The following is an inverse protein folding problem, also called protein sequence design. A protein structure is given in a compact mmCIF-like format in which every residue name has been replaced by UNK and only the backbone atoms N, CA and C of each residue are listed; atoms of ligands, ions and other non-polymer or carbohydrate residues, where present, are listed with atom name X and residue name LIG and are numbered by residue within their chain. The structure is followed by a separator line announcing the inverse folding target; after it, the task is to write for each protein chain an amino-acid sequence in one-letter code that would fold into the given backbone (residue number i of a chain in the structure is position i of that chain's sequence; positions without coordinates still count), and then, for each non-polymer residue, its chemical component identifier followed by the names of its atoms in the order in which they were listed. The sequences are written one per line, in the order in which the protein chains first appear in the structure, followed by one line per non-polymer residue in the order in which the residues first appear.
data_IF_997059945825
#
_entry.id   IF_997059945825
#
_cell.length_a   1.000
_cell.length_b   1.000
_cell.length_c   1.000
_cell.angle_alpha   90.00
_cell.angle_beta   90.00
_cell.angle_gamma   90.00
#
_symmetry.space_group_name_H-M   'P 1'
#
loop_
_entity.id
_entity.type
_entity.pdbx_description
1 polymer ?
#
# COMPACT_ATOMS: atom_id res chain seq x y z
N UNK A 1 -43.49 24.43 0.25
CA UNK A 1 -41.97 24.99 1.02
C UNK A 1 -40.75 24.37 1.42
N UNK A 2 -39.83 24.45 0.21
CA UNK A 2 -38.38 24.19 0.22
C UNK A 2 -37.82 24.45 2.04
N UNK A 3 -37.47 22.92 2.28
CA UNK A 3 -37.15 23.10 3.53
C UNK A 3 -35.53 23.90 3.39
N UNK A 4 -35.46 24.88 4.66
CA UNK A 4 -34.01 25.61 5.06
C UNK A 4 -32.74 24.79 5.28
N UNK A 5 -33.00 23.46 5.62
CA UNK A 5 -32.19 22.87 5.61
C UNK A 5 -31.53 21.92 4.73
N UNK A 6 -32.58 21.38 3.51
CA UNK A 6 -32.49 21.16 2.24
C UNK A 6 -31.40 22.28 1.60
N UNK A 7 -31.75 23.23 1.63
CA UNK A 7 -31.70 24.08 0.93
C UNK A 7 -30.60 24.75 0.94
N UNK A 8 -30.02 24.64 2.48
CA UNK A 8 -28.33 24.27 2.84
C UNK A 8 -27.22 23.77 2.18
N UNK A 9 -28.41 22.26 2.07
CA UNK A 9 -27.40 21.54 1.70
C UNK A 9 -27.40 21.13 0.50
N UNK A 10 -28.19 21.61 -0.40
CA UNK A 10 -28.11 21.68 -1.89
C UNK A 10 -27.38 22.52 -2.65
N UNK A 11 -27.30 23.71 -1.93
CA UNK A 11 -25.91 25.02 -1.73
C UNK A 11 -24.74 24.59 -1.67
N UNK A 12 -24.23 23.94 -0.31
CA UNK A 12 -22.73 23.38 -0.49
C UNK A 12 -22.57 22.13 -1.62
N UNK A 13 -23.56 21.23 -1.76
CA UNK A 13 -22.98 20.21 -3.06
C UNK A 13 -22.97 20.88 -4.35
N UNK A 14 -23.40 22.27 -4.36
CA UNK A 14 -23.56 23.07 -5.70
C UNK A 14 -22.34 23.56 -5.96
N UNK A 15 -21.26 23.83 -4.48
CA UNK A 15 -20.51 25.10 -4.61
C UNK A 15 -19.19 23.94 -4.38
N UNK A 16 -19.28 22.64 -4.12
CA UNK A 16 -17.96 22.17 -3.76
C UNK A 16 -16.69 21.73 -4.83
N UNK A 17 -16.80 22.44 -5.97
CA UNK A 17 -15.75 22.66 -6.63
C UNK A 17 -15.36 23.82 -6.45
N UNK A 18 -15.20 24.69 -5.64
CA UNK A 18 -15.07 26.31 -4.87
C UNK A 18 -13.51 25.64 -4.14
N UNK A 19 -13.21 24.35 -4.20
CA UNK A 19 -12.52 23.87 -2.98
C UNK A 19 -11.95 22.77 -3.53
N UNK A 20 -11.30 22.39 -4.95
CA UNK A 20 -10.91 20.94 -5.23
C UNK A 20 -9.61 20.72 -4.76
N UNK A 21 -10.13 19.05 -4.92
CA UNK A 21 -8.39 18.75 -4.23
C UNK A 21 -8.14 17.44 -5.48
N UNK A 22 -7.39 16.33 -5.92
CA UNK A 22 -7.10 15.53 -6.48
C UNK A 22 -6.94 14.51 -5.29
N UNK A 23 -7.61 13.50 -5.70
CA UNK A 23 -8.09 12.34 -5.00
C UNK A 23 -6.98 11.54 -4.29
N UNK A 24 -5.83 11.48 -5.03
CA UNK A 24 -4.68 10.38 -4.60
C UNK A 24 -3.25 11.42 -4.33
N UNK A 25 -3.64 13.10 -4.53
CA UNK A 25 -2.50 13.98 -5.11
C UNK A 25 -2.50 15.31 -4.13
N UNK A 26 -3.35 14.84 -2.81
CA UNK A 26 -3.85 15.77 -2.02
C UNK A 26 -2.43 15.62 -0.22
N UNK A 27 -2.43 16.75 0.29
CA UNK A 27 -1.63 16.54 1.70
C UNK A 27 -2.35 15.63 2.47
N UNK A 28 -3.76 15.84 2.72
CA UNK A 28 -4.43 14.76 3.86
C UNK A 28 -3.80 12.98 3.06
N UNK A 29 -4.04 12.66 1.94
CA UNK A 29 -3.79 11.25 1.53
C UNK A 29 -2.65 11.00 1.11
N UNK A 30 -1.56 11.84 0.98
CA UNK A 30 -0.19 11.51 1.26
C UNK A 30 0.28 11.12 2.93
N UNK A 31 -0.59 12.32 3.95
CA UNK A 31 -0.34 12.02 5.06
C UNK A 31 -0.48 10.20 5.54
N UNK A 32 -1.91 10.44 5.43
CA UNK A 32 -2.31 8.72 5.57
C UNK A 32 -1.84 7.53 4.61
N UNK A 33 -1.26 8.04 3.79
CA UNK A 33 -0.36 7.18 3.24
C UNK A 33 1.09 6.67 3.78
N UNK A 34 1.42 7.86 4.11
CA UNK A 34 3.08 7.17 4.66
C UNK A 34 2.50 6.93 6.44
N UNK A 35 1.38 7.31 7.09
CA UNK A 35 1.19 6.23 8.24
C UNK A 35 0.70 4.55 7.45
N UNK A 36 0.25 4.58 6.65
CA UNK A 36 -0.11 3.15 6.28
C UNK A 36 1.13 2.39 5.76
N UNK A 37 1.55 3.04 5.41
CA UNK A 37 3.19 2.45 4.59
C UNK A 37 3.90 2.05 6.19
N UNK A 38 3.89 3.13 7.25
CA UNK A 38 4.72 3.04 7.98
C UNK A 38 4.24 1.80 9.10
N UNK A 39 2.70 1.52 9.00
CA UNK A 39 1.97 0.43 9.68
C UNK A 39 2.16 -0.51 9.41
N UNK A 40 1.98 -1.01 7.94
CA UNK A 40 2.54 -2.28 7.27
C UNK A 40 4.20 -2.49 7.21
N UNK A 41 5.23 -1.81 7.28
CA UNK A 41 6.75 -2.04 7.34
C UNK A 41 6.81 -2.50 8.62
N UNK A 42 6.06 -1.96 9.97
CA UNK A 42 5.97 -2.29 11.85
C UNK A 42 5.59 -3.76 11.31
N UNK A 43 4.55 -3.90 10.78
CA UNK A 43 3.55 -5.18 10.57
C UNK A 43 4.77 -6.17 10.34
N UNK A 44 5.45 -5.99 9.07
CA UNK A 44 6.57 -7.07 8.74
C UNK A 44 7.68 -7.42 10.02
N UNK A 45 8.04 -5.90 10.46
CA UNK A 45 8.61 -6.16 11.62
C UNK A 45 8.69 -6.82 12.83
N UNK A 46 7.42 -6.56 13.06
CA UNK A 46 6.99 -8.00 14.44
C UNK A 46 6.65 -9.46 13.71
N UNK A 47 5.95 -9.07 12.80
CA UNK A 47 5.84 -10.42 12.07
C UNK A 47 6.76 -11.61 12.07
N UNK A 48 8.05 -10.95 12.49
CA UNK A 48 9.77 -12.16 12.68
C UNK A 48 9.48 -13.17 13.97
N UNK A 49 8.46 -12.60 15.20
CA UNK A 49 8.55 -12.76 16.49
C UNK A 49 7.38 -13.69 16.93
N UNK A 50 6.56 -14.53 15.60
CA UNK A 50 5.72 -15.82 15.99
C UNK A 50 6.52 -16.35 17.25
N UNK A 51 5.32 -16.49 17.88
CA UNK A 51 5.76 -17.66 19.38
C UNK A 51 5.81 -18.37 18.80
N UNK A 52 5.09 -19.19 17.94
CA UNK A 52 4.79 -20.59 17.18
C UNK A 52 5.86 -20.82 16.26
N UNK A 53 6.75 -20.04 16.24
CA UNK A 53 7.67 -20.10 14.83
C UNK A 53 7.44 -21.27 13.19
N UNK A 54 6.03 -20.89 13.07
CA UNK A 54 5.53 -21.57 11.82
C UNK A 54 5.07 -20.50 10.97
N UNK A 55 4.96 -19.11 10.79
CA UNK A 55 4.99 -17.72 10.33
C UNK A 55 5.83 -16.98 10.30
N UNK A 56 7.07 -17.22 10.34
CA UNK A 56 8.15 -16.40 10.81
C UNK A 56 8.99 -15.61 9.22
N UNK A 57 9.26 -14.74 9.43
CA UNK A 57 10.16 -13.96 7.93
C UNK A 57 11.30 -15.11 7.70
N UNK A 58 11.84 -15.48 8.72
CA UNK A 58 12.77 -16.58 8.30
C UNK A 58 12.49 -17.90 7.35
N UNK A 59 11.49 -18.52 7.88
CA UNK A 59 10.34 -19.31 7.28
C UNK A 59 10.21 -19.12 5.74
N UNK A 60 9.66 -18.12 5.74
CA UNK A 60 9.30 -17.41 4.76
C UNK A 60 10.19 -16.93 3.51
N UNK A 61 11.92 -17.19 4.18
CA UNK A 61 12.76 -17.16 3.75
C UNK A 61 13.76 -18.21 3.83
N UNK A 62 13.39 -19.44 3.72
CA UNK A 62 14.08 -20.91 3.94
C UNK A 62 14.75 -21.17 4.70
N UNK A 63 14.94 -20.27 5.99
CA UNK A 63 15.89 -20.19 6.64
C UNK A 63 16.77 -19.39 6.61
N UNK A 64 16.72 -18.52 5.75
CA UNK A 64 18.12 -17.50 5.59
C UNK A 64 18.05 -16.29 5.96
N UNK A 65 18.49 -16.25 7.24
CA UNK A 65 18.52 -15.44 8.55
C UNK A 65 19.16 -13.59 7.84
N UNK A 66 20.24 -13.97 7.06
CA UNK A 66 21.39 -13.00 6.51
C UNK A 66 19.70 -12.40 5.65
N UNK A 67 18.99 -12.70 4.71
CA UNK A 67 18.09 -11.99 3.95
C UNK A 67 17.25 -11.57 4.50
N UNK A 68 16.76 -12.33 5.78
CA UNK A 68 15.80 -11.87 6.69
C UNK A 68 15.85 -10.71 7.54
N UNK A 69 17.41 -10.64 7.98
CA UNK A 69 17.57 -9.49 8.60
C UNK A 69 17.35 -8.37 7.71
N UNK A 70 18.08 -8.69 6.59
CA UNK A 70 18.27 -7.47 5.10
C UNK A 70 16.95 -6.93 5.33
N UNK A 71 15.92 -7.53 4.78
CA UNK A 71 14.91 -7.30 4.74
C UNK A 71 13.98 -6.33 6.19
N UNK A 72 14.36 -7.36 6.97
CA UNK A 72 13.94 -6.23 8.21
C UNK A 72 14.33 -5.05 8.30
N UNK A 73 15.61 -4.57 7.82
CA UNK A 73 16.44 -3.38 8.31
C UNK A 73 15.98 -2.39 7.03
N UNK A 74 15.41 -2.77 5.38
CA UNK A 74 15.27 -2.28 5.01
C UNK A 74 13.74 -1.42 5.01
N UNK A 75 13.05 -2.45 5.48
CA UNK A 75 11.59 -2.03 6.57
C UNK A 75 11.52 -1.04 7.22
N UNK A 76 12.70 -1.51 8.36
CA UNK A 76 12.70 -0.17 9.15
C UNK A 76 13.77 1.23 8.49
N UNK A 77 14.50 1.29 7.62
CA UNK A 77 14.65 2.36 7.33
C UNK A 77 13.46 3.13 6.32
N UNK A 78 12.69 2.30 5.65
CA UNK A 78 11.41 3.32 5.12
C UNK A 78 10.44 3.55 6.45
N UNK A 79 9.93 2.99 7.24
CA UNK A 79 9.45 3.53 8.34
C UNK A 79 9.60 4.74 8.86
N UNK A 80 11.19 4.97 9.03
CA UNK A 80 12.33 5.76 9.50
C UNK A 80 12.14 7.29 8.34
N UNK A 81 11.82 6.71 7.45
CA UNK A 81 11.89 7.71 6.10
C UNK A 81 10.80 8.26 6.01
N UNK A 82 9.31 7.52 6.01
CA UNK A 82 8.36 7.78 5.98
C UNK A 82 7.93 9.29 7.63
N UNK A 83 8.20 8.83 8.55
CA UNK A 83 8.47 9.65 9.84
C UNK A 83 9.04 10.62 9.24
N UNK A 84 10.66 10.52 9.17
CA UNK A 84 10.42 12.18 8.90
C UNK A 84 10.37 12.91 7.82
N UNK A 85 9.84 12.28 6.86
CA UNK A 85 8.47 12.85 5.75
C UNK A 85 8.07 13.56 6.26
N UNK A 86 7.30 13.01 7.24
CA UNK A 86 5.87 13.72 7.93
C UNK A 86 6.50 14.71 9.19
N UNK A 87 7.52 14.60 9.97
CA UNK A 87 8.06 15.41 10.26
C UNK A 87 8.15 17.16 9.92
N UNK A 88 9.22 16.67 8.37
CA UNK A 88 9.40 17.80 7.37
C UNK A 88 8.02 18.31 6.98
N UNK A 89 7.05 17.96 6.65
CA UNK A 89 5.90 18.21 6.08
C UNK A 89 5.31 18.93 7.26
N UNK A 90 5.25 18.79 8.45
CA UNK A 90 4.98 19.68 9.96
C UNK A 90 5.93 20.82 10.17
N UNK A 91 6.93 20.64 10.22
CA UNK A 91 8.24 21.77 10.39
C UNK A 91 8.12 22.54 9.27
N UNK A 92 8.53 21.99 8.27
CA UNK A 92 8.87 22.70 7.03
C UNK A 92 7.63 23.46 6.59
N UNK A 93 7.48 24.63 5.38
CA UNK A 93 7.02 25.85 4.55
C UNK A 93 6.09 24.66 3.65
N UNK A 94 5.12 24.56 3.78
CA UNK A 94 4.15 23.85 2.59
C UNK A 94 2.82 24.83 2.11
N UNK A 95 2.90 25.18 0.88
CA UNK A 95 2.37 26.53 0.18
C UNK A 95 0.86 26.40 0.68
N UNK A 96 0.08 26.89 0.58
CA UNK A 96 -1.41 26.97 0.84
C UNK A 96 -1.94 26.16 -0.33
N UNK A 97 -1.51 26.64 -1.35
CA UNK A 97 -1.87 26.15 -2.48
C UNK A 97 -1.81 24.59 -3.02
N UNK A 98 -1.15 24.00 -2.09
CA UNK A 98 -0.42 23.01 -2.45
C UNK A 98 -1.52 21.74 -3.24
N UNK A 99 -2.87 21.53 -2.19
CA UNK A 99 -4.13 20.90 -2.71
C UNK A 99 -4.42 21.05 -4.10
N UNK A 100 -4.96 22.82 -4.28
CA UNK A 100 -5.30 23.17 -5.64
C UNK A 100 -4.30 23.19 -6.82
N UNK A 101 -2.60 23.34 -6.82
CA UNK A 101 -1.66 23.17 -7.46
C UNK A 101 -2.17 21.68 -8.69
N UNK A 102 -2.08 20.72 -7.86
CA UNK A 102 -2.14 19.64 -8.79
C UNK A 102 -3.80 19.61 -9.46
N UNK A 103 -4.69 20.04 -9.04
CA UNK A 103 -5.89 20.48 -9.57
C UNK A 103 -5.54 21.56 -10.77
N UNK A 104 -4.78 22.25 -10.48
CA UNK A 104 -4.65 23.30 -11.81
C UNK A 104 -3.54 22.80 -13.09
N UNK A 105 -2.50 22.51 -12.43
CA UNK A 105 -1.76 21.11 -13.67
C UNK A 105 -2.10 19.96 -14.10
N UNK A 106 -3.50 19.54 -13.81
CA UNK A 106 -4.54 18.97 -14.29
C UNK A 106 -4.36 17.15 -13.95
N UNK A 107 -3.70 16.88 -13.12
CA UNK A 107 -3.22 15.65 -12.60
C UNK A 107 -4.84 15.16 -12.19
N UNK A 108 -6.12 15.28 -12.09
CA UNK A 108 -7.00 14.31 -11.98
C UNK A 108 -7.17 13.04 -12.51
N UNK A 109 -6.96 13.17 -13.94
CA UNK A 109 -7.05 11.62 -14.41
C UNK A 109 -5.93 10.68 -13.27
N UNK A 110 -4.84 11.29 -14.17
CA UNK A 110 -3.51 9.92 -12.90
C UNK A 110 -3.92 10.21 -11.40
N UNK A 111 -4.52 11.02 -11.26
CA UNK A 111 -4.81 11.37 -9.32
C UNK A 111 -5.15 10.47 -8.74
N UNK A 112 -6.83 10.19 -9.51
CA UNK A 112 -7.85 9.37 -9.54
C UNK A 112 -8.85 9.74 -9.07
N UNK A 113 -9.25 11.30 -10.08
CA UNK A 113 -10.53 12.10 -9.93
C UNK A 113 -9.92 13.12 -9.12
N UNK A 114 -11.07 14.17 -9.42
CA UNK A 114 -11.71 15.17 -8.54
C UNK A 114 -12.24 15.05 -7.36
N UNK A 115 -11.94 15.74 -6.22
CA UNK A 115 -13.22 15.57 -5.05
C UNK A 115 -12.98 17.57 -4.86
N UNK A 116 -14.09 17.50 -4.04
CA UNK A 116 -14.59 19.28 -3.77
C UNK A 116 -15.24 18.74 -2.30
N UNK A 117 -14.85 19.85 -1.41
CA UNK A 117 -15.25 20.24 -0.19
C UNK A 117 -16.56 20.53 -0.21
N UNK A 118 -17.66 19.83 0.79
CA UNK A 118 -18.85 20.06 0.94
C UNK A 118 -19.22 20.90 2.28
N UNK A 119 -19.45 22.00 1.95
CA UNK A 119 -19.34 23.04 3.71
C UNK A 119 -20.13 22.31 4.22
N UNK A 120 -21.76 21.48 4.17
CA UNK A 120 -22.59 21.39 5.52
C UNK A 120 -22.09 19.63 5.37
N UNK A 121 -21.86 18.94 4.89
CA UNK A 121 -21.16 17.97 5.46
C UNK A 121 -20.19 17.48 6.17
N UNK A 122 -18.91 18.61 5.60
CA UNK A 122 -17.53 18.62 6.56
C UNK A 122 -16.62 17.97 5.70
N UNK A 123 -16.70 17.32 4.63
CA UNK A 123 -16.11 16.32 4.12
C UNK A 123 -16.22 16.37 1.96
N UNK A 124 -15.03 15.57 2.04
CA UNK A 124 -14.86 15.60 0.32
C UNK A 124 -15.24 14.62 -0.26
N UNK A 125 -16.21 15.17 -1.64
CA UNK A 125 -17.23 14.11 -2.64
C UNK A 125 -16.12 14.35 -3.74
N UNK A 126 -16.72 13.83 -4.44
CA UNK A 126 -16.18 13.48 -6.34
C UNK A 126 -17.01 14.68 -6.80
N UNK A 127 -16.66 15.15 -7.74
CA UNK A 127 -16.68 15.98 -8.46
C UNK A 127 -17.43 15.79 -9.89
N UNK A 128 -18.96 15.97 -10.61
CA UNK A 128 -19.23 15.62 -11.52
C UNK A 128 -19.47 16.20 -12.68
N UNK A 129 -18.31 17.68 -12.48
CA UNK A 129 -18.58 18.73 -13.38
C UNK A 129 -17.51 18.50 -14.30
N UNK A 130 -17.28 18.81 -15.90
CA UNK A 130 -16.06 18.64 -16.76
C UNK A 130 -15.08 19.16 -15.75
N UNK A 131 -13.89 18.11 -15.62
CA UNK A 131 -12.53 18.43 -15.60
C UNK A 131 -11.89 20.10 -15.62
N UNK A 132 -12.25 20.35 -16.83
CA UNK A 132 -11.72 21.55 -17.41
C UNK A 132 -12.28 22.77 -16.60
N UNK A 133 -13.57 23.02 -15.83
CA UNK A 133 -14.32 23.70 -15.20
C UNK A 133 -13.62 23.77 -13.74
N UNK A 134 -13.20 22.63 -13.20
CA UNK A 134 -12.62 22.79 -12.10
C UNK A 134 -11.43 22.89 -12.30
N UNK A 135 -10.09 22.67 -13.16
CA UNK A 135 -9.01 23.18 -13.37
C UNK A 135 -9.01 24.56 -13.45
N UNK A 136 -9.91 25.48 -14.01
CA UNK A 136 -10.29 26.39 -14.52
C UNK A 136 -10.54 27.63 -13.25
N UNK A 137 -11.07 26.99 -11.89
CA UNK A 137 -11.50 27.88 -10.73
C UNK A 137 -10.23 27.27 -9.86
N UNK A 138 -9.30 26.09 -9.83
CA UNK A 138 -8.25 26.68 -9.30
C UNK A 138 -6.90 27.02 -10.29
N UNK A 139 -7.28 27.40 -11.34
CA UNK A 139 -6.18 28.37 -12.20
C UNK A 139 -6.55 29.72 -11.84
N UNK A 140 -7.78 29.86 -11.48
CA UNK A 140 -8.26 31.81 -11.16
C UNK A 140 -7.54 32.12 -9.82
N UNK A 141 -7.52 30.78 -8.90
CA UNK A 141 -6.91 31.20 -7.30
C UNK A 141 -4.87 30.93 -7.49
N UNK A 142 -4.77 30.22 -8.22
CA UNK A 142 -2.92 30.33 -8.44
C UNK A 142 -2.62 31.73 -8.96
N UNK A 143 -3.19 31.86 -10.27
CA UNK A 143 -3.05 33.30 -10.73
C UNK A 143 -2.89 34.64 -9.75
N UNK A 144 -3.89 34.34 -8.45
CA UNK A 144 -3.69 35.75 -7.62
C UNK A 144 -2.32 35.82 -6.99
N UNK A 145 -1.69 34.50 -7.00
CA UNK A 145 0.07 34.37 -6.70
C UNK A 145 0.54 35.49 -7.56
N UNK A 146 1.59 36.32 -7.38
CA UNK A 146 2.98 36.47 -7.94
C UNK A 146 3.95 35.62 -8.09
N UNK A 147 4.30 35.78 -9.58
CA UNK A 147 5.23 34.64 -9.78
C UNK A 147 6.39 34.40 -9.32
N UNK A 148 6.94 34.87 -8.33
CA UNK A 148 8.09 34.30 -7.58
C UNK A 148 7.59 33.42 -6.28
N UNK A 149 6.23 34.17 -5.87
CA UNK A 149 5.36 33.35 -5.06
C UNK A 149 4.77 31.58 -5.52
N UNK A 150 4.20 31.77 -7.13
CA UNK A 150 3.95 30.65 -7.53
C UNK A 150 4.76 29.76 -8.07
N UNK A 151 6.56 30.38 -8.30
CA UNK A 151 7.48 29.38 -8.54
C UNK A 151 8.01 28.62 -7.71
N UNK A 152 8.23 29.47 -6.27
CA UNK A 152 8.76 29.01 -5.01
C UNK A 152 7.02 27.78 -4.36
N UNK A 153 6.44 28.26 -5.04
CA UNK A 153 5.17 27.58 -4.30
C UNK A 153 5.33 25.88 -5.07
N UNK A 154 5.11 26.29 -6.80
CA UNK A 154 5.28 24.86 -7.38
C UNK A 154 7.31 24.33 -7.09
N UNK A 155 8.03 24.43 -6.80
CA UNK A 155 9.24 24.00 -6.34
C UNK A 155 8.84 23.32 -5.16
N UNK A 156 8.15 23.80 -4.16
CA UNK A 156 7.76 23.03 -3.00
C UNK A 156 6.93 22.05 -3.09
N UNK A 157 5.74 22.25 -4.08
CA UNK A 157 5.03 21.02 -4.32
C UNK A 157 5.68 19.84 -4.91
N UNK A 158 6.32 20.10 -5.97
CA UNK A 158 7.02 19.20 -6.48
C UNK A 158 7.90 18.38 -5.44
N UNK A 159 8.66 18.93 -4.86
CA UNK A 159 9.62 18.19 -3.57
C UNK A 159 8.69 17.54 -2.23
N UNK A 160 7.32 17.70 -2.06
CA UNK A 160 6.64 17.00 -1.46
C UNK A 160 6.64 15.91 -2.21
N UNK A 161 5.87 15.83 -3.58
CA UNK A 161 5.15 15.16 -4.61
C UNK A 161 6.48 13.80 -4.90
N UNK A 162 7.30 14.36 -4.91
CA UNK A 162 8.45 13.43 -5.36
C UNK A 162 9.47 12.57 -4.40
N UNK A 163 9.19 13.42 -3.28
CA UNK A 163 9.35 12.56 -2.20
C UNK A 163 8.51 11.62 -1.62
N UNK A 164 7.36 11.71 -1.72
CA UNK A 164 6.30 10.69 -1.66
C UNK A 164 6.23 9.40 -2.48
N UNK A 165 6.47 9.99 -3.57
CA UNK A 165 6.37 8.93 -5.10
C UNK A 165 7.67 8.14 -4.68
N UNK A 166 9.28 8.95 -4.12
CA UNK A 166 10.00 7.87 -4.01
C UNK A 166 9.48 6.81 -3.18
N UNK A 167 9.28 7.22 -1.39
CA UNK A 167 8.83 5.96 -0.82
C UNK A 167 7.97 5.46 -1.07
N UNK A 168 6.56 5.39 -1.81
CA UNK A 168 5.57 4.75 -2.55
C UNK A 168 6.34 3.65 -3.10
N UNK A 169 7.09 4.16 -4.42
CA UNK A 169 7.74 3.00 -4.95
C UNK A 169 9.05 1.97 -4.47
N UNK A 170 9.20 2.40 -2.93
CA UNK A 170 10.22 1.52 -2.27
C UNK A 170 9.02 0.77 -1.37
N UNK A 171 8.12 1.29 -1.28
CA UNK A 171 7.85 0.54 -0.07
C UNK A 171 7.01 -1.04 -1.44
N UNK A 172 5.83 -0.23 -2.38
CA UNK A 172 5.61 -1.19 -3.71
C UNK A 172 6.23 -2.01 -3.68
N UNK A 173 7.70 -1.81 -3.88
CA UNK A 173 8.92 -2.61 -4.63
C UNK A 173 9.16 -4.11 -3.23
N UNK A 174 9.67 -3.14 -2.10
CA UNK A 174 9.42 -4.20 -0.85
C UNK A 174 8.42 -5.13 -0.56
N UNK A 175 7.50 -4.91 -0.78
CA UNK A 175 5.95 -5.67 -0.63
C UNK A 175 5.91 -6.27 -1.55
N UNK A 176 6.28 -6.13 -3.01
CA UNK A 176 6.10 -7.30 -4.27
C UNK A 176 6.77 -8.41 -3.80
N UNK A 177 7.83 -7.90 -3.56
CA UNK A 177 9.33 -9.08 -2.93
C UNK A 177 8.99 -9.99 -1.91
N UNK A 178 8.11 -9.59 -1.18
CA UNK A 178 7.71 -10.37 0.18
C UNK A 178 7.13 -11.08 0.59
N UNK A 179 5.99 -10.65 -0.62
CA UNK A 179 4.91 -11.38 -0.61
C UNK A 179 5.14 -12.73 -1.95
N UNK A 180 5.62 -12.32 -2.55
CA UNK A 180 6.63 -13.33 -3.62
C UNK A 180 6.82 -14.49 -3.07
N UNK A 181 7.52 -14.09 -1.86
CA UNK A 181 8.99 -15.26 -1.10
C UNK A 181 7.71 -15.98 -0.30
N UNK A 182 6.81 -14.88 0.24
CA UNK A 182 5.34 -15.65 1.27
C UNK A 182 4.70 -16.80 0.16
N UNK A 183 4.20 -16.53 -1.22
CA UNK A 183 3.57 -17.24 -2.06
C UNK A 183 4.50 -18.15 -2.49
N UNK A 184 5.37 -18.26 -2.47
CA UNK A 184 6.44 -19.70 -2.91
C UNK A 184 6.35 -20.43 -1.26
N UNK A 185 6.83 -19.81 -0.75
CA UNK A 185 7.67 -20.91 1.10
C UNK A 185 5.87 -21.25 1.61
N UNK A 186 4.84 -20.58 1.26
CA UNK A 186 3.44 -21.06 1.68
C UNK A 186 3.71 -22.73 1.09
N UNK A 187 3.43 -22.62 -0.47
CA UNK A 187 3.19 -24.10 -1.16
C UNK A 187 4.24 -24.86 -1.05
N UNK A 188 5.66 -24.33 -0.74
CA UNK A 188 6.66 -25.86 -0.43
C UNK A 188 6.13 -26.15 0.90
N UNK A 189 5.70 -25.50 2.28
CA UNK A 189 5.53 -25.96 3.26
C UNK A 189 4.19 -26.57 3.27
N UNK A 190 2.99 -26.30 2.15
CA UNK A 190 1.69 -26.93 1.97
C UNK A 190 2.43 -28.81 1.62
N UNK A 191 3.31 -28.77 0.72
CA UNK A 191 3.85 -30.44 0.27
C UNK A 191 4.48 -30.46 0.93
N UNK A 192 5.27 -30.71 1.82
CA UNK A 192 5.88 -30.89 2.79
C UNK A 192 5.02 -31.55 3.80
N UNK A 193 4.05 -30.61 4.22
CA UNK A 193 3.11 -31.52 5.23
C UNK A 193 2.64 -32.46 4.51
N UNK A 194 2.04 -32.07 3.42
CA UNK A 194 1.25 -33.37 2.73
C UNK A 194 2.14 -34.81 2.78
N UNK A 195 3.56 -34.72 2.49
CA UNK A 195 4.28 -35.53 2.11
C UNK A 195 4.18 -36.66 3.65
N UNK A 196 4.52 -35.49 4.65
CA UNK A 196 4.43 -35.89 6.28
C UNK A 196 3.48 -36.47 6.40
N UNK A 197 2.13 -36.65 6.57
CA UNK A 197 1.04 -36.89 6.57
C UNK A 197 0.65 -38.05 6.18
N UNK A 198 1.10 -38.22 4.40
CA UNK A 198 0.93 -38.99 3.87
C UNK A 198 1.96 -40.43 4.29
N UNK A 199 3.09 -39.95 4.26
CA UNK A 199 4.18 -40.69 5.25
C UNK A 199 3.32 -41.62 6.51
N UNK A 200 3.18 -41.02 7.29
CA UNK A 200 2.76 -41.15 8.37
C UNK A 200 1.79 -42.23 8.65
N UNK A 201 0.77 -41.50 7.46
CA UNK A 201 -0.07 -42.91 6.97
C UNK A 201 0.19 -44.21 6.51
N UNK A 202 1.30 -44.18 5.55
CA UNK A 202 2.17 -45.12 4.87
C UNK A 202 2.92 -46.01 6.05
N UNK A 203 3.34 -45.45 7.06
CA UNK A 203 4.63 -46.07 7.94
C UNK A 203 3.96 -46.50 8.95
N UNK A 204 2.52 -46.20 9.33
CA UNK A 204 1.94 -46.94 10.81
C UNK A 204 1.97 -48.22 10.79
N UNK A 205 1.79 -48.53 12.11
CA UNK A 205 1.63 -50.38 12.23
C UNK A 205 0.95 -50.92 11.53
N UNK A 206 -0.18 -50.65 10.97
CA UNK A 206 -0.65 -51.44 10.09
C UNK A 206 -0.62 -51.55 8.49
N UNK A 207 0.07 -50.59 7.91
CA UNK A 207 0.39 -50.23 6.82
C UNK A 207 2.02 -50.60 6.32
N UNK A 208 2.90 -50.72 7.25
CA UNK A 208 4.45 -50.19 7.39
C UNK A 208 5.00 -51.21 6.85
N UNK A 209 4.37 -52.25 6.40
CA UNK A 209 5.26 -53.72 5.86
C UNK A 209 4.14 -54.18 4.52
N UNK A 210 3.00 -53.31 4.00
CA UNK A 210 2.53 -53.38 2.89
C UNK A 210 2.61 -52.17 1.92
N UNK A 211 3.59 -52.40 1.09
CA UNK A 211 3.58 -51.70 -0.16
C UNK A 211 2.64 -51.42 -1.30
N UNK A 212 1.48 -52.49 -1.10
CA UNK A 212 0.33 -52.92 -1.94
C UNK A 212 -1.00 -51.71 -1.40
N UNK A 213 -0.48 -51.58 -0.25
CA UNK A 213 -1.57 -50.53 0.68
C UNK A 213 -1.85 -49.28 0.32
N UNK A 214 -3.32 -48.72 0.22
CA UNK A 214 -3.65 -47.64 -0.62
C UNK A 214 -3.39 -46.60 -0.33
N UNK A 215 -2.83 -46.42 1.26
CA UNK A 215 -1.59 -45.37 2.05
C UNK A 215 -0.61 -45.47 1.05
N UNK A 216 0.60 -46.53 0.60
CA UNK A 216 1.73 -46.31 0.22
C UNK A 216 1.77 -45.90 -1.26
N UNK A 217 0.54 -46.35 -1.90
CA UNK A 217 0.35 -45.59 -3.08
C UNK A 217 -0.40 -44.43 -3.55
N UNK A 218 -0.91 -43.64 -2.72
CA UNK A 218 -1.17 -42.49 -2.62
C UNK A 218 0.18 -41.73 -2.17
N UNK A 219 0.74 -41.86 -1.29
CA UNK A 219 2.02 -41.45 -0.90
C UNK A 219 3.17 -41.20 -2.14
N UNK A 220 3.10 -42.68 -2.75
CA UNK A 220 4.06 -42.91 -3.67
C UNK A 220 3.42 -41.82 -4.78
N UNK A 221 2.62 -41.93 -5.20
CA UNK A 221 1.88 -40.87 -6.50
C UNK A 221 2.05 -39.62 -5.95
N UNK A 222 1.61 -39.14 -5.15
CA UNK A 222 1.82 -37.61 -4.63
C UNK A 222 3.44 -37.07 -4.80
N UNK A 223 4.17 -37.97 -4.21
CA UNK A 223 5.56 -37.70 -3.92
C UNK A 223 6.28 -37.83 -5.90
N UNK A 224 5.91 -38.56 -6.83
CA UNK A 224 6.15 -38.65 -7.95
C UNK A 224 5.78 -37.83 -8.87
N UNK A 225 4.61 -37.06 -8.08
CA UNK A 225 4.11 -35.85 -9.37
C UNK A 225 4.54 -34.31 -8.56
N UNK A 226 5.33 -34.09 -7.72
CA UNK A 226 6.15 -33.29 -6.83
C UNK A 226 6.90 -32.78 -8.49
N UNK A 227 7.21 -31.58 -8.57
CA UNK A 227 8.28 -30.99 -9.41
C UNK A 227 9.67 -31.38 -8.98
N UNK A 228 10.30 -31.84 -10.28
CA UNK A 228 11.97 -32.06 -9.60
C UNK A 228 12.35 -30.84 -8.54
N UNK A 229 12.26 -29.69 -9.00
CA UNK A 229 12.83 -28.61 -8.18
C UNK A 229 12.43 -28.95 -6.54
N UNK A 230 11.30 -29.71 -6.23
CA UNK A 230 10.81 -29.73 -4.81
C UNK A 230 11.77 -30.94 -4.16
N UNK A 231 13.09 -31.45 -5.10
CA UNK A 231 13.73 -32.78 -4.31
C UNK A 231 14.93 -32.11 -4.12
N UNK A 232 15.51 -30.52 -4.62
CA UNK A 232 16.76 -30.69 -5.12
C UNK A 232 17.11 -29.61 -3.30
N UNK A 233 17.92 -29.92 -3.09
CA UNK A 233 18.62 -29.60 -1.53
C UNK A 233 19.76 -28.49 -1.89
#
# INVERSE_FOLDING_TARGET
MVDAEETKRLKAKQMRYKKPIVKNINLETITEDLWNIQEECENVRWYTDSEDGNDSLINALAGDEDEAYEFKMAFADLCAECDRMREDMNEEWIPECFDIFFVAAGAGESGGGFLGWDSYEQDYFGLSCSDAFTEDEAKKKLKQLTKDDLIAAARQCFKVYHAYLGLQNRYDSLKAAIDILRDQNTGYLQAVKEIEKLYEEASNEWNRYSDWSKAAREWKRYTDALPSEAWIA
#
